data_IF_342855506599
#
_entry.id   IF_342855506599
#
_cell.length_a   1.000
_cell.length_b   1.000
_cell.length_c   1.000
_cell.angle_alpha   90.00
_cell.angle_beta   90.00
_cell.angle_gamma   90.00
#
_symmetry.space_group_name_H-M   'P 1'
#
loop_
_entity.id
_entity.type
_entity.pdbx_description
1 polymer ?
#
# COMPACT_ATOMS: atom_id res chain seq x y z
N UNK A 1 6.54 23.34 -5.07
CA UNK A 1 6.98 22.74 -4.39
C UNK A 1 7.67 21.60 -4.70
N UNK A 2 8.89 20.83 -4.51
CA UNK A 2 9.60 19.71 -4.54
C UNK A 2 8.99 18.59 -4.10
N UNK A 3 8.57 17.77 -4.75
CA UNK A 3 7.86 16.10 -4.50
C UNK A 3 8.42 15.69 -3.36
N UNK A 4 9.66 15.76 -3.03
CA UNK A 4 10.85 15.14 -2.40
C UNK A 4 9.85 16.13 -0.67
N UNK A 5 9.95 17.43 -0.47
CA UNK A 5 9.45 18.12 0.67
C UNK A 5 7.94 17.58 1.05
N UNK A 6 7.02 17.19 -0.04
CA UNK A 6 5.67 16.79 -0.20
C UNK A 6 5.69 15.46 0.20
N UNK A 7 6.28 14.35 -0.05
CA UNK A 7 6.72 12.89 0.64
C UNK A 7 7.09 13.12 2.06
N UNK A 8 7.88 13.62 2.57
CA UNK A 8 8.45 13.95 3.88
C UNK A 8 7.60 14.72 5.03
N UNK A 9 6.99 15.71 4.87
CA UNK A 9 6.03 16.41 5.81
C UNK A 9 4.56 15.39 6.15
N UNK A 10 4.00 14.26 5.23
CA UNK A 10 2.81 14.12 4.99
C UNK A 10 3.73 12.42 6.20
N UNK A 11 4.49 12.32 6.17
CA UNK A 11 5.13 11.05 6.37
C UNK A 11 5.37 11.60 8.20
N UNK A 12 6.07 12.66 8.48
CA UNK A 12 6.19 13.14 10.31
C UNK A 12 4.90 13.78 10.69
N UNK A 13 3.72 14.51 9.95
CA UNK A 13 2.44 14.63 10.86
C UNK A 13 1.82 13.79 10.49
N UNK A 14 1.82 12.54 10.12
CA UNK A 14 1.25 10.82 10.26
C UNK A 14 2.16 10.18 11.69
N UNK A 15 3.15 10.32 11.19
CA UNK A 15 4.11 9.84 13.33
C UNK A 15 4.14 10.41 14.26
N UNK A 16 3.73 11.96 14.24
CA UNK A 16 3.21 12.24 15.76
C UNK A 16 1.38 11.67 16.06
N UNK A 17 0.32 11.52 15.12
CA UNK A 17 -0.63 10.83 15.86
C UNK A 17 -0.08 9.47 16.00
N UNK A 18 0.29 8.70 15.26
CA UNK A 18 0.85 6.75 15.28
C UNK A 18 1.74 6.82 16.81
N UNK A 19 2.39 7.72 16.95
CA UNK A 19 3.20 7.04 18.25
C UNK A 19 2.62 8.13 19.53
N UNK A 20 1.82 9.14 19.65
CA UNK A 20 1.13 9.91 20.61
C UNK A 20 0.49 8.69 21.96
N UNK A 21 1.09 9.05 23.16
CA UNK A 21 0.89 8.19 24.26
C UNK A 21 1.59 6.97 24.57
N UNK A 22 2.94 7.02 23.53
CA UNK A 22 3.75 6.10 23.26
C UNK A 22 5.17 6.16 24.14
N UNK A 23 6.14 5.15 23.88
CA UNK A 23 7.56 5.40 23.96
C UNK A 23 8.34 4.24 23.12
N UNK A 24 9.76 4.44 23.17
CA UNK A 24 10.07 3.38 22.78
C UNK A 24 9.94 1.72 23.69
N UNK A 25 10.55 2.45 25.14
CA UNK A 25 10.89 1.70 26.50
C UNK A 25 9.29 0.99 26.52
N UNK A 26 7.47 1.62 26.31
CA UNK A 26 6.79 1.03 26.82
C UNK A 26 6.45 0.36 25.56
N UNK A 27 6.71 0.34 24.26
CA UNK A 27 6.40 -0.99 23.01
C UNK A 27 8.05 -1.68 23.41
N UNK A 28 8.87 -1.67 23.69
CA UNK A 28 9.82 -2.87 24.07
C UNK A 28 8.92 -3.57 25.05
N UNK A 29 8.30 -3.46 26.63
CA UNK A 29 7.74 -4.24 27.16
C UNK A 29 6.46 -4.84 26.82
N UNK A 30 5.38 -4.06 25.90
CA UNK A 30 4.78 -5.03 25.19
C UNK A 30 4.88 -5.80 24.45
N UNK A 31 6.26 -5.63 23.85
CA UNK A 31 6.35 -6.66 22.58
C UNK A 31 7.06 -8.06 23.31
N UNK A 32 8.20 -7.64 24.50
CA UNK A 32 8.61 -8.70 25.44
C UNK A 32 7.14 -9.77 26.09
N UNK A 33 5.93 -8.68 26.41
CA UNK A 33 4.84 -9.42 26.81
C UNK A 33 3.74 -10.40 25.72
N UNK A 34 4.39 -9.96 24.31
CA UNK A 34 3.61 -10.74 23.25
C UNK A 34 4.53 -11.60 23.26
N UNK A 35 6.03 -11.42 23.01
CA UNK A 35 6.73 -12.70 22.79
C UNK A 35 6.70 -13.77 23.99
N UNK A 36 6.40 -13.53 25.23
CA UNK A 36 6.34 -13.97 26.25
C UNK A 36 5.46 -15.01 26.04
N UNK A 37 4.26 -14.61 25.86
CA UNK A 37 2.93 -15.09 25.28
C UNK A 37 3.10 -16.56 24.07
N UNK A 38 3.82 -15.90 23.75
CA UNK A 38 3.56 -17.40 22.46
C UNK A 38 3.79 -18.71 23.07
N UNK A 39 3.24 -19.77 22.33
CA UNK A 39 3.35 -21.25 23.22
C UNK A 39 5.00 -21.94 23.15
N UNK A 40 5.67 -21.91 21.69
CA UNK A 40 7.18 -22.24 21.75
C UNK A 40 7.79 -21.43 22.47
N UNK A 41 8.01 -20.26 23.00
CA UNK A 41 8.91 -19.62 23.46
C UNK A 41 8.94 -20.07 24.88
N UNK A 42 10.20 -19.58 25.38
CA UNK A 42 10.82 -19.85 26.74
C UNK A 42 11.35 -18.77 27.41
N UNK A 43 11.95 -19.61 28.52
CA UNK A 43 13.26 -18.59 29.13
C UNK A 43 12.97 -17.18 28.88
N UNK A 44 14.75 -16.19 28.88
CA UNK A 44 14.29 -14.95 29.18
C UNK A 44 14.62 -14.49 27.76
N UNK A 45 13.36 -13.18 27.47
CA UNK A 45 13.33 -12.62 26.74
C UNK A 45 13.61 -11.23 26.79
N UNK A 46 14.68 -10.88 25.68
CA UNK A 46 15.15 -9.12 25.24
C UNK A 46 14.93 -8.87 24.73
N UNK A 47 14.00 -7.73 24.55
CA UNK A 47 13.46 -6.83 23.35
C UNK A 47 14.78 -5.68 23.20
N UNK A 48 15.13 -5.29 22.09
CA UNK A 48 15.97 -3.75 21.70
C UNK A 48 15.78 -3.47 20.78
N UNK A 49 16.41 -1.62 20.41
CA UNK A 49 16.45 -1.04 19.68
C UNK A 49 15.05 -0.77 18.83
N UNK A 50 14.43 -0.81 20.28
CA UNK A 50 13.29 -0.24 19.30
C UNK A 50 13.17 0.95 19.13
N UNK A 51 12.70 1.21 17.66
CA UNK A 51 12.41 2.90 17.03
C UNK A 51 11.87 2.68 15.66
N UNK A 52 11.05 3.78 15.88
CA UNK A 52 10.17 3.61 14.29
C UNK A 52 10.86 3.91 13.40
N UNK A 53 10.53 3.69 12.22
CA UNK A 53 11.02 3.86 10.88
C UNK A 53 11.21 5.37 10.52
N UNK A 54 12.35 5.66 9.63
CA UNK A 54 13.11 6.88 10.26
C UNK A 54 12.60 7.78 9.11
N UNK A 55 12.24 7.21 7.87
CA UNK A 55 11.66 8.12 6.58
C UNK A 55 11.08 7.80 4.84
N UNK A 56 10.84 5.90 5.07
CA UNK A 56 10.06 5.92 3.68
C UNK A 56 8.86 4.62 4.24
N UNK A 57 8.36 4.38 5.57
CA UNK A 57 7.35 3.85 5.71
C UNK A 57 5.59 4.32 5.53
N UNK A 58 5.06 3.56 4.70
CA UNK A 58 3.85 4.34 4.48
C UNK A 58 3.10 5.43 5.43
N UNK A 59 2.08 6.17 4.88
CA UNK A 59 0.99 7.10 5.59
C UNK A 59 -0.18 6.25 6.99
N UNK A 60 -0.49 5.29 6.86
CA UNK A 60 -1.39 4.86 7.20
C UNK A 60 -1.30 3.88 8.78
N UNK A 61 -0.05 3.22 8.76
CA UNK A 61 -0.20 2.54 9.97
C UNK A 61 0.92 2.55 11.09
N UNK A 62 1.43 2.48 12.47
CA UNK A 62 2.27 2.41 13.11
C UNK A 62 3.85 1.44 12.77
N UNK A 63 4.59 2.02 12.48
CA UNK A 63 5.25 0.87 12.07
C UNK A 63 7.16 0.64 13.09
N UNK A 64 7.53 0.07 13.48
CA UNK A 64 8.69 -0.11 14.46
C UNK A 64 9.49 -1.35 13.94
N UNK A 65 10.93 -0.79 14.00
CA UNK A 65 12.08 -2.44 14.29
C UNK A 65 11.92 -2.21 15.31
N UNK A 66 12.37 -3.25 15.48
CA UNK A 66 13.32 -3.79 17.14
C UNK A 66 14.00 -5.02 16.92
N UNK A 67 14.93 -5.16 17.31
CA UNK A 67 16.18 -6.75 17.54
C UNK A 67 14.82 -7.34 18.79
N UNK A 68 15.17 -8.69 19.16
CA UNK A 68 14.21 -9.85 19.83
C UNK A 68 15.59 -11.04 20.28
N UNK A 69 15.99 -11.65 21.29
CA UNK A 69 16.55 -12.31 21.65
C UNK A 69 15.62 -13.44 22.91
N UNK A 70 15.13 -14.50 22.28
CA UNK A 70 14.43 -15.57 22.75
C UNK A 70 14.70 -17.07 22.79
N UNK A 71 14.23 -17.73 23.59
CA UNK A 71 14.19 -19.49 23.44
C UNK A 71 13.09 -19.56 22.33
N UNK A 72 13.08 -20.47 21.54
CA UNK A 72 11.98 -21.35 20.97
C UNK A 72 12.00 -22.51 20.81
N UNK A 73 11.13 -23.79 20.72
CA UNK A 73 11.40 -24.89 21.12
C UNK A 73 12.94 -25.22 21.56
N UNK A 74 13.55 -25.16 22.71
CA UNK A 74 14.72 -24.89 22.75
C UNK A 74 15.89 -24.59 22.35
N UNK A 75 15.75 -23.69 21.13
CA UNK A 75 16.75 -23.30 20.50
C UNK A 75 16.53 -21.92 20.50
N UNK A 76 17.89 -21.01 20.69
CA UNK A 76 17.98 -19.61 21.17
C UNK A 76 17.61 -19.02 19.30
N UNK A 77 16.92 -18.12 19.50
CA UNK A 77 16.40 -16.96 18.56
C UNK A 77 16.84 -15.61 19.12
N UNK A 78 17.79 -15.64 17.63
CA UNK A 78 18.17 -14.06 17.96
C UNK A 78 17.49 -13.18 16.17
N UNK A 79 17.27 -12.29 16.20
CA UNK A 79 16.74 -11.92 14.63
C UNK A 79 16.44 -9.96 14.61
N UNK A 80 16.16 -9.59 13.70
CA UNK A 80 15.33 -8.61 13.66
C UNK A 80 13.85 -8.57 13.23
N UNK A 81 13.06 -7.74 13.86
CA UNK A 81 11.79 -7.65 13.69
C UNK A 81 11.39 -6.54 13.49
N UNK A 82 9.77 -6.49 12.80
CA UNK A 82 9.06 -5.47 12.39
C UNK A 82 7.38 -5.23 13.07
N UNK A 83 7.16 -4.43 13.67
CA UNK A 83 6.17 -4.10 14.52
C UNK A 83 4.88 -3.13 13.27
N UNK A 84 4.30 -3.99 13.21
CA UNK A 84 2.81 -3.20 12.41
C UNK A 84 1.45 -3.00 13.53
N UNK A 85 1.46 -1.77 13.62
CA UNK A 85 0.25 -1.85 15.09
C UNK A 85 -1.00 -0.51 13.95
N UNK A 86 -2.35 -0.25 14.66
CA UNK A 86 -2.91 0.57 13.96
C UNK A 86 -2.83 1.70 14.97
N UNK A 87 -2.87 3.38 14.17
CA UNK A 87 -3.13 4.52 14.73
C UNK A 87 -4.32 4.10 15.71
N UNK A 88 -4.25 5.59 16.17
CA UNK A 88 -5.32 5.50 17.40
C UNK A 88 -6.37 6.60 16.49
N UNK A 89 -6.09 6.70 15.05
CA UNK A 89 -7.03 7.61 14.46
C UNK A 89 -6.36 7.33 12.77
N UNK A 90 -7.59 6.32 12.48
CA UNK A 90 -7.21 6.09 11.08
C UNK A 90 -8.02 7.10 9.65
N UNK A 91 -7.12 6.90 8.65
CA UNK A 91 -7.67 7.94 7.50
C UNK A 91 -8.61 6.66 6.74
N UNK A 92 -8.09 5.68 6.83
CA UNK A 92 -9.78 4.81 6.02
C UNK A 92 -10.70 4.26 7.00
N UNK A 93 -11.86 4.00 6.75
CA UNK A 93 -12.97 4.15 7.21
C UNK A 93 -12.78 2.77 8.04
N UNK A 94 -12.44 1.82 7.54
CA UNK A 94 -12.18 0.11 7.85
C UNK A 94 -10.53 0.02 8.31
N UNK A 95 -10.09 -0.56 8.73
CA UNK A 95 -8.97 -1.20 9.25
C UNK A 95 -8.68 -2.63 9.76
N UNK A 96 -8.08 -3.47 9.28
CA UNK A 96 -8.24 -4.86 9.92
C UNK A 96 -6.57 -5.55 9.56
N UNK A 97 -5.61 -5.75 10.52
CA UNK A 97 -4.77 -6.19 10.68
C UNK A 97 -4.29 -7.91 10.37
N UNK A 98 -5.54 -8.14 10.74
CA UNK A 98 -5.54 -9.53 10.09
C UNK A 98 -5.74 -10.12 9.41
N UNK A 99 -6.54 -9.29 8.58
CA UNK A 99 -6.43 -9.54 7.07
C UNK A 99 -5.16 -9.26 6.28
N UNK A 100 -4.57 -8.29 6.56
CA UNK A 100 -3.10 -7.87 6.07
C UNK A 100 -1.80 -9.01 6.82
N UNK A 101 -2.50 -9.67 7.98
CA UNK A 101 -1.46 -11.02 8.60
C UNK A 101 -1.51 -12.23 7.26
N UNK A 102 -2.85 -12.47 7.51
CA UNK A 102 -3.31 -13.79 6.78
C UNK A 102 -3.24 -13.61 5.74
N UNK A 103 -3.21 -12.58 5.00
CA UNK A 103 -2.99 -12.23 3.77
C UNK A 103 -1.45 -12.38 2.91
N UNK A 104 -0.48 -11.77 3.48
CA UNK A 104 1.12 -11.85 3.72
C UNK A 104 1.19 -13.59 4.06
N UNK A 105 0.67 -13.85 4.99
CA UNK A 105 1.13 -15.63 5.31
C UNK A 105 0.64 -16.67 5.01
N UNK A 106 -0.24 -16.39 3.95
CA UNK A 106 -0.93 -16.91 2.46
C UNK A 106 0.24 -16.83 1.25
N UNK A 107 0.69 -15.59 1.43
CA UNK A 107 1.80 -15.48 -0.10
C UNK A 107 3.33 -16.45 0.23
N UNK A 108 3.61 -16.66 1.64
CA UNK A 108 4.53 -17.00 1.83
C UNK A 108 5.05 -18.25 1.26
N UNK A 109 4.04 -18.97 1.09
CA UNK A 109 4.43 -20.07 0.03
C UNK A 109 4.40 -20.05 -1.24
N UNK A 110 4.48 -18.77 -1.97
CA UNK A 110 4.68 -18.60 -3.51
C UNK A 110 6.37 -17.74 -3.73
N UNK A 111 5.95 -17.34 -5.26
CA UNK A 111 7.12 -16.35 -5.50
C UNK A 111 7.00 -14.97 -5.54
N UNK A 112 5.90 -14.65 -4.56
CA UNK A 112 5.94 -13.10 -4.46
C UNK A 112 6.85 -12.97 -3.02
N UNK A 113 7.41 -12.32 -3.01
CA UNK A 113 8.32 -11.96 -1.82
C UNK A 113 7.84 -11.10 -0.88
N UNK A 114 7.60 -11.59 0.03
CA UNK A 114 6.75 -11.04 1.82
C UNK A 114 7.69 -11.04 2.67
N UNK A 115 7.47 -10.37 3.66
CA UNK A 115 8.27 -10.97 5.03
C UNK A 115 7.01 -11.76 5.37
N UNK A 116 7.88 -12.65 6.30
CA UNK A 116 7.54 -14.19 7.21
C UNK A 116 6.40 -13.31 8.82
N UNK A 117 5.46 -13.19 8.50
CA UNK A 117 4.54 -12.79 9.23
C UNK A 117 4.60 -14.11 10.80
N UNK A 118 4.80 -13.46 11.65
CA UNK A 118 5.71 -14.38 13.36
C UNK A 118 4.65 -14.59 14.04
N UNK A 119 3.94 -13.40 14.65
CA UNK A 119 3.01 -13.14 15.81
C UNK A 119 1.76 -12.13 15.01
N UNK A 120 0.50 -12.41 15.49
CA UNK A 120 -0.29 -11.66 15.81
C UNK A 120 -1.55 -11.27 16.90
N UNK A 121 -1.34 -10.06 17.17
CA UNK A 121 -2.19 -9.29 18.06
C UNK A 121 -3.43 -8.60 17.87
N UNK A 122 -4.15 -9.53 17.16
CA UNK A 122 -5.61 -9.17 16.58
C UNK A 122 -6.22 -8.09 17.41
N UNK A 123 -6.53 -8.37 18.54
CA UNK A 123 -7.41 -7.08 19.65
C UNK A 123 -6.64 -6.75 20.33
N UNK A 124 -5.07 -6.54 20.07
CA UNK A 124 -4.48 -5.51 20.98
C UNK A 124 -4.29 -5.89 22.22
N UNK A 125 -4.76 -7.12 22.81
CA UNK A 125 -4.13 -8.26 24.29
C UNK A 125 -3.13 -7.45 24.63
N UNK A 126 -2.20 -7.46 24.34
CA UNK A 126 -0.46 -7.15 25.18
C UNK A 126 0.46 -6.34 24.17
N UNK A 127 -0.09 -5.60 23.03
CA UNK A 127 0.01 -4.38 21.68
C UNK A 127 -0.67 -2.78 22.89
N UNK A 128 -1.67 -3.88 23.35
CA UNK A 128 -2.57 -2.52 23.41
C UNK A 128 -2.89 -1.62 22.55
N UNK A 129 -2.87 -2.31 21.29
CA UNK A 129 -3.18 -2.06 19.88
C UNK A 129 -3.29 -2.94 19.02
N UNK A 130 -4.07 -3.21 18.34
CA UNK A 130 -4.29 -4.33 17.29
C UNK A 130 -2.75 -3.83 16.22
N UNK A 131 -2.15 -5.41 16.30
CA UNK A 131 -0.72 -5.27 15.15
C UNK A 131 -0.47 -6.50 15.09
N UNK A 132 0.40 -6.09 14.12
CA UNK A 132 1.02 -7.75 13.91
C UNK A 132 2.91 -7.87 14.01
N UNK A 133 3.58 -9.02 14.08
CA UNK A 133 4.85 -8.83 14.00
C UNK A 133 5.35 -9.57 12.86
N UNK A 134 6.05 -9.27 12.01
CA UNK A 134 6.82 -9.98 10.97
C UNK A 134 8.42 -9.50 10.88
N UNK A 135 9.27 -10.68 10.39
CA UNK A 135 10.54 -10.68 10.11
C UNK A 135 10.86 -9.53 9.33
N UNK A 136 12.01 -8.58 9.43
CA UNK A 136 12.67 -7.39 9.43
C UNK A 136 13.73 -8.29 7.88
N UNK A 137 12.94 -7.77 6.68
CA UNK A 137 13.85 -7.94 5.28
C UNK A 137 14.62 -7.01 5.03
N UNK A 138 16.06 -7.17 4.57
CA UNK A 138 16.68 -6.52 4.37
C UNK A 138 16.62 -5.69 3.00
N UNK A 139 16.91 -4.51 3.05
CA UNK A 139 16.22 -3.64 1.60
C UNK A 139 16.42 -2.25 2.21
N UNK A 140 15.66 -1.26 0.74
CA UNK A 140 15.57 -0.10 1.25
C UNK A 140 14.37 0.46 -0.02
N UNK A 141 13.33 0.94 0.57
CA UNK A 141 12.29 1.72 -0.31
C UNK A 141 12.74 2.88 -0.74
N UNK A 142 11.96 2.97 -2.46
CA UNK A 142 11.98 4.59 -2.69
C UNK A 142 11.26 5.14 -1.97
N UNK A 143 11.71 6.87 -1.58
CA UNK A 143 10.06 7.43 -1.32
C UNK A 143 9.06 7.34 -2.43
N UNK A 144 7.90 7.82 -2.25
CA UNK A 144 6.64 8.41 -3.19
C UNK A 144 7.31 9.09 -3.96
N UNK A 145 7.84 10.01 -4.00
CA UNK A 145 8.55 11.08 -4.81
C UNK A 145 9.80 10.55 -5.40
N UNK A 146 9.77 9.39 -6.17
CA UNK A 146 10.88 8.28 -6.74
C UNK A 146 11.39 8.71 -7.51
N UNK A 147 11.01 9.46 -8.70
CA UNK A 147 11.37 10.27 -9.69
C UNK A 147 12.72 11.39 -9.02
N UNK A 148 12.55 12.25 -7.98
CA UNK A 148 13.11 13.51 -7.63
C UNK A 148 13.92 12.74 -6.44
N UNK A 149 13.77 11.88 -5.42
CA UNK A 149 14.73 11.73 -4.56
C UNK A 149 14.80 10.08 -4.44
N UNK A 150 15.89 9.69 -3.67
CA UNK A 150 15.73 8.37 -2.91
C UNK A 150 16.51 7.05 -4.06
N UNK A 151 16.33 5.98 -3.66
CA UNK A 151 17.38 4.65 -4.29
C UNK A 151 17.40 4.98 -6.03
N UNK A 152 16.11 5.12 -6.80
CA UNK A 152 15.51 4.87 -7.35
C UNK A 152 15.86 6.09 -8.83
N UNK A 153 16.00 7.29 -8.32
CA UNK A 153 16.67 8.65 -8.66
C UNK A 153 18.12 8.37 -8.68
N UNK A 154 18.62 8.14 -7.71
CA UNK A 154 20.01 8.51 -7.62
C UNK A 154 20.61 6.90 -8.20
N UNK A 155 20.13 6.09 -8.64
CA UNK A 155 21.00 4.60 -9.24
C UNK A 155 21.80 5.32 -10.53
N UNK A 156 22.77 4.38 -11.03
CA UNK A 156 22.54 4.66 -12.86
C UNK A 156 21.39 3.98 -13.27
N UNK A 157 21.57 5.04 -14.84
CA UNK A 157 20.17 4.16 -15.51
C UNK A 157 20.20 3.08 -16.27
N UNK A 158 21.88 2.27 -16.18
CA UNK A 158 21.61 0.66 -16.56
C UNK A 158 20.98 0.22 -14.80
N UNK A 159 20.90 0.55 -13.69
CA UNK A 159 20.49 0.08 -12.66
C UNK A 159 18.87 0.31 -12.41
N UNK A 160 18.17 1.64 -12.61
CA UNK A 160 16.96 1.99 -13.08
C UNK A 160 16.44 1.17 -14.07
N UNK A 161 16.67 0.80 -15.25
CA UNK A 161 16.14 -0.26 -15.78
C UNK A 161 15.63 -1.32 -15.27
N UNK A 162 16.80 -1.93 -14.67
CA UNK A 162 16.95 -3.25 -13.52
C UNK A 162 15.78 -3.39 -12.48
N UNK A 163 16.02 -1.92 -11.63
CA UNK A 163 15.12 -1.73 -10.54
C UNK A 163 13.80 -2.06 -11.58
N UNK A 164 13.20 -1.00 -12.39
CA UNK A 164 11.93 -0.62 -13.61
C UNK A 164 11.31 -2.77 -13.49
N UNK A 165 12.52 -3.44 -14.00
CA UNK A 165 11.84 -4.85 -14.44
C UNK A 165 11.95 -5.58 -13.29
N UNK A 166 12.54 -5.40 -12.19
CA UNK A 166 12.59 -6.13 -11.09
C UNK A 166 11.10 -5.90 -10.24
N UNK A 167 10.56 -4.78 -10.44
CA UNK A 167 9.47 -4.06 -9.91
C UNK A 167 8.33 -4.76 -10.33
N UNK A 168 8.59 -4.49 -12.02
CA UNK A 168 7.38 -5.34 -12.59
C UNK A 168 7.09 -6.80 -12.58
N UNK A 169 8.24 -7.42 -12.34
CA UNK A 169 8.47 -9.26 -12.28
C UNK A 169 7.57 -8.92 -10.86
N UNK A 170 8.07 -8.28 -9.83
CA UNK A 170 7.15 -8.77 -8.45
C UNK A 170 6.06 -8.65 -8.38
N UNK A 171 5.24 -7.51 -9.15
CA UNK A 171 4.20 -7.68 -9.58
C UNK A 171 3.29 -8.32 -10.60
N UNK A 172 4.07 -8.93 -11.31
CA UNK A 172 3.49 -10.05 -12.41
C UNK A 172 3.41 -11.38 -11.52
N UNK A 173 4.24 -11.55 -10.52
CA UNK A 173 4.43 -12.47 -9.45
C UNK A 173 3.00 -12.72 -8.81
N UNK A 174 2.86 -11.69 -8.31
CA UNK A 174 1.50 -11.16 -7.54
C UNK A 174 0.13 -11.33 -8.12
N UNK A 175 0.02 -11.34 -9.47
CA UNK A 175 -1.19 -11.19 -10.08
C UNK A 175 -1.07 -12.89 -10.88
N UNK A 176 0.22 -14.02 -10.88
CA UNK A 176 -0.23 -15.29 -11.18
C UNK A 176 -0.46 -15.97 -9.91
N UNK A 177 -0.32 -15.43 -8.84
CA UNK A 177 -1.02 -16.32 -7.66
C UNK A 177 -2.27 -17.22 -7.75
N UNK A 178 -2.71 -17.57 -7.97
CA UNK A 178 -3.67 -18.95 -7.57
C UNK A 178 -4.26 -18.34 -6.17
N UNK A 179 -4.98 -17.41 -6.31
CA UNK A 179 -5.72 -16.37 -4.53
C UNK A 179 -6.63 -17.91 -4.05
N UNK A 180 -7.43 -18.44 -5.00
CA UNK A 180 -8.74 -19.60 -5.05
C UNK A 180 -7.78 -21.25 -3.80
N UNK A 181 -6.75 -21.27 -4.47
CA UNK A 181 -5.66 -22.20 -3.75
C UNK A 181 -5.18 -21.72 -2.29
N UNK A 182 -4.86 -20.30 -2.60
CA UNK A 182 -4.32 -19.79 -1.31
C UNK A 182 -5.50 -19.23 0.00
N UNK A 183 -6.90 -19.47 -0.32
CA UNK A 183 -7.98 -19.39 0.37
C UNK A 183 -8.15 -17.90 0.77
N UNK A 184 -7.82 -16.89 -0.60
CA UNK A 184 -8.26 -15.84 -0.32
C UNK A 184 -9.36 -15.38 -0.85
N UNK A 185 -10.68 -16.23 -0.71
CA UNK A 185 -12.34 -16.06 -0.77
C UNK A 185 -12.78 -15.23 -0.09
N UNK A 186 -12.05 -14.39 1.08
CA UNK A 186 -12.40 -13.67 2.05
C UNK A 186 -12.54 -12.29 1.24
N UNK A 187 -11.68 -12.10 0.62
CA UNK A 187 -11.03 -10.27 -0.35
C UNK A 187 -12.67 -10.07 -0.98
N UNK A 188 -13.52 -11.33 -1.32
CA UNK A 188 -14.62 -11.35 -2.22
C UNK A 188 -15.89 -10.56 -0.84
N UNK A 189 -15.65 -10.61 0.07
CA UNK A 189 -16.56 -10.02 1.04
C UNK A 189 -16.19 -8.43 1.65
N UNK A 190 -15.14 -7.99 1.10
CA UNK A 190 -14.75 -6.84 1.34
C UNK A 190 -16.19 -5.48 1.29
N UNK A 191 -16.97 -5.63 0.08
CA UNK A 191 -17.61 -4.81 0.42
C UNK A 191 -19.17 -5.59 -0.78
N UNK A 192 -20.40 -4.63 -0.91
CA UNK A 192 -21.53 -5.03 -1.30
C UNK A 192 -20.61 -4.86 -3.12
N UNK A 193 -21.34 -6.00 -3.55
CA UNK A 193 -21.95 -5.89 -5.00
C UNK A 193 -21.37 -7.46 -5.65
N UNK A 194 -21.82 -7.67 -6.48
CA UNK A 194 -21.98 -8.86 -7.33
C UNK A 194 -20.74 -9.46 -8.77
N UNK A 195 -19.90 -8.32 -8.77
CA UNK A 195 -18.66 -8.06 -9.38
C UNK A 195 -17.38 -7.71 -9.14
N UNK A 196 -16.27 -8.18 -9.48
CA UNK A 196 -14.85 -7.52 -8.41
C UNK A 196 -14.94 -6.13 -8.86
N UNK A 197 -14.84 -5.54 -9.67
CA UNK A 197 -15.07 -3.43 -10.06
C UNK A 197 -15.65 -3.36 -9.09
N UNK A 198 -17.16 -3.70 -8.99
CA UNK A 198 -18.18 -2.89 -8.32
C UNK A 198 -17.93 -2.83 -7.25
N UNK A 199 -17.92 -4.33 -6.48
CA UNK A 199 -17.05 -4.37 -4.89
C UNK A 199 -16.10 -3.61 -4.54
N UNK A 200 -14.93 -3.36 -5.36
CA UNK A 200 -13.95 -2.37 -4.82
C UNK A 200 -14.33 -0.45 -4.72
N UNK A 201 -15.15 -0.70 -6.10
CA UNK A 201 -15.96 0.53 -5.83
C UNK A 201 -16.77 0.99 -4.72
N UNK A 202 -17.59 0.37 -4.76
CA UNK A 202 -18.62 0.66 -3.59
C UNK A 202 -17.88 0.37 -2.27
N UNK A 203 -16.63 -0.40 -2.05
CA UNK A 203 -15.83 0.12 -0.61
C UNK A 203 -15.22 1.39 -0.65
N UNK A 204 -14.87 1.52 -1.84
CA UNK A 204 -13.95 3.36 -1.55
C UNK A 204 -15.57 4.26 -1.45
N UNK A 205 -16.67 4.22 -2.14
CA UNK A 205 -17.79 4.89 -2.21
C UNK A 205 -18.39 4.74 -0.32
N UNK A 206 -18.25 4.08 0.24
CA UNK A 206 -18.32 4.09 1.33
C UNK A 206 -17.43 4.09 2.38
N UNK A 207 -16.43 4.14 1.79
CA UNK A 207 -15.55 5.11 2.71
C UNK A 207 -15.88 6.80 2.07
N UNK A 208 -16.17 7.56 1.24
CA UNK A 208 -16.22 8.84 0.90
C UNK A 208 -17.41 9.37 1.56
N UNK A 209 -18.63 8.20 1.81
CA UNK A 209 -19.86 8.52 2.12
C UNK A 209 -19.53 8.65 3.93
N UNK A 210 -18.46 7.71 4.30
CA UNK A 210 -18.03 7.63 5.71
C UNK A 210 -17.97 9.26 6.28
N UNK A 211 -16.77 9.57 4.99
CA UNK A 211 -16.18 10.94 5.32
C UNK A 211 -17.23 12.24 5.17
N UNK A 212 -18.06 12.08 5.52
CA UNK A 212 -19.26 13.17 5.39
C UNK A 212 -19.45 14.50 4.47
N UNK A 213 -18.17 14.60 3.46
CA UNK A 213 -17.42 15.58 2.51
C UNK A 213 -18.63 15.48 1.20
N UNK A 214 -19.65 16.53 1.17
CA UNK A 214 -21.08 16.14 0.18
C UNK A 214 -20.57 16.92 -1.35
N UNK A 215 -19.78 18.02 -1.10
CA UNK A 215 -19.14 18.62 -2.15
C UNK A 215 -18.77 17.18 -2.89
N UNK A 216 -17.30 16.36 -2.37
CA UNK A 216 -17.18 15.31 -3.41
C UNK A 216 -17.82 14.08 -3.34
N UNK A 217 -19.09 14.03 -2.24
CA UNK A 217 -20.13 12.85 -2.93
C UNK A 217 -20.69 13.22 -4.21
N UNK A 218 -21.14 14.52 -4.40
CA UNK A 218 -22.12 15.03 -5.65
C UNK A 218 -21.23 14.55 -6.59
N UNK A 219 -19.77 15.33 -7.02
CA UNK A 219 -18.79 14.79 -7.64
C UNK A 219 -18.06 13.39 -7.81
N UNK A 220 -17.98 12.79 -7.40
CA UNK A 220 -17.75 11.30 -7.47
C UNK A 220 -18.99 10.01 -7.62
N UNK A 221 -20.37 10.78 -7.10
CA UNK A 221 -21.52 9.83 -7.80
C UNK A 221 -22.15 9.16 -8.71
N UNK A 222 -21.64 9.95 -9.90
CA UNK A 222 -21.73 9.82 -11.35
C UNK A 222 -21.08 9.13 -11.70
N UNK A 223 -19.44 9.41 -11.46
CA UNK A 223 -18.29 8.36 -12.54
C UNK A 223 -18.48 6.50 -11.42
N UNK A 224 -19.28 6.88 -9.70
CA UNK A 224 -19.31 5.94 -9.44
C UNK A 224 -20.43 5.00 -10.33
N UNK A 225 -21.58 5.42 -10.62
CA UNK A 225 -22.42 4.95 -11.26
C UNK A 225 -21.83 4.35 -12.44
N UNK A 226 -21.05 5.54 -13.31
CA UNK A 226 -20.71 5.09 -14.84
C UNK A 226 -19.84 3.92 -14.45
N UNK A 227 -18.86 3.90 -13.52
CA UNK A 227 -17.73 2.40 -13.32
C UNK A 227 -18.92 1.48 -13.07
N UNK A 228 -19.73 1.32 -12.49
CA UNK A 228 -20.16 -0.13 -12.15
C UNK A 228 -20.87 -0.25 -13.27
N UNK A 229 -21.98 0.64 -14.30
CA UNK A 229 -22.30 0.25 -15.46
C UNK A 229 -21.39 0.19 -16.59
N UNK A 230 -20.46 -0.01 -16.76
CA UNK A 230 -19.38 0.29 -17.59
C UNK A 230 -18.22 -1.39 -17.49
N UNK A 231 -18.60 -1.19 -16.03
CA UNK A 231 -17.38 -2.93 -16.02
C UNK A 231 -17.35 -3.93 -17.46
N UNK A 232 -15.98 -4.08 -17.62
CA UNK A 232 -16.16 -4.79 -18.54
C UNK A 232 -16.22 -6.55 -18.54
N UNK A 233 -16.72 -7.40 -18.87
CA UNK A 233 -16.99 -8.54 -18.82
C UNK A 233 -16.02 -9.60 -18.89
N UNK A 234 -15.21 -9.30 -19.84
CA UNK A 234 -14.20 -10.42 -20.00
C UNK A 234 -12.99 -10.35 -19.03
N UNK A 235 -13.07 -10.08 -17.84
CA UNK A 235 -12.25 -10.12 -16.84
C UNK A 235 -11.26 -11.23 -15.95
N UNK A 236 -10.08 -11.64 -16.05
CA UNK A 236 -8.70 -11.98 -15.37
C UNK A 236 -9.29 -11.85 -14.06
N UNK A 237 -9.68 -12.43 -13.19
CA UNK A 237 -9.63 -12.13 -11.76
C UNK A 237 -8.34 -12.57 -10.71
N UNK A 238 -7.77 -11.59 -10.68
CA UNK A 238 -5.92 -11.76 -10.17
C UNK A 238 -6.05 -10.98 -8.37
N UNK A 239 -5.26 -11.60 -7.86
CA UNK A 239 -5.26 -10.70 -6.38
C UNK A 239 -4.13 -9.45 -6.85
N UNK A 240 -4.62 -8.46 -6.22
CA UNK A 240 -3.97 -6.86 -6.74
C UNK A 240 -3.41 -6.75 -5.51
N UNK A 241 -2.15 -6.42 -5.70
CA UNK A 241 -1.48 -5.65 -4.20
C UNK A 241 -2.34 -4.65 -3.72
N UNK A 242 -2.88 -3.30 -5.06
CA UNK A 242 -3.63 -2.29 -4.24
C UNK A 242 -2.85 -1.16 -4.21
N UNK A 243 -1.88 -0.96 -3.90
CA UNK A 243 -0.97 -0.07 -3.57
C UNK A 243 0.37 0.41 -4.35
N UNK A 244 0.50 -0.03 -5.76
CA UNK A 244 1.48 -0.65 -6.31
C UNK A 244 2.50 0.28 -6.54
N UNK A 245 2.96 0.96 -5.94
CA UNK A 245 4.26 2.09 -6.07
C UNK A 245 5.61 1.68 -5.14
N UNK A 246 6.44 2.70 -6.26
CA UNK A 246 7.71 2.04 -5.40
C UNK A 246 8.10 2.08 -4.11
N UNK A 247 7.66 2.73 -3.15
CA UNK A 247 7.46 3.02 -1.75
C UNK A 247 7.34 1.68 -0.97
N UNK A 248 6.74 1.41 -1.87
CA UNK A 248 6.24 -0.40 -1.08
C UNK A 248 6.96 -1.69 -1.79
N UNK A 249 8.15 -1.38 -2.31
CA UNK A 249 8.96 -2.58 -2.71
C UNK A 249 10.23 -2.51 -2.31
N UNK A 250 10.94 -3.53 -1.24
CA UNK A 250 11.98 -3.20 -1.14
C UNK A 250 13.50 -3.75 -1.61
N UNK A 251 14.23 -2.92 -2.07
CA UNK A 251 15.34 -3.14 -3.31
C UNK A 251 16.38 -3.49 -2.58
N UNK A 252 17.24 -4.33 -2.59
CA UNK A 252 18.91 -4.50 -2.39
C UNK A 252 19.52 -4.89 -3.72
N UNK A 253 20.55 -3.56 -4.07
CA UNK A 253 20.71 -3.25 -5.25
C UNK A 253 19.25 -3.17 -6.25
N UNK A 254 19.37 -4.16 -7.33
CA UNK A 254 18.40 -3.94 -8.39
C UNK A 254 17.69 -5.13 -8.30
N UNK A 255 17.49 -6.23 -7.36
CA UNK A 255 16.69 -7.15 -6.71
C UNK A 255 15.25 -6.82 -5.68
N UNK A 256 14.19 -6.70 -5.77
CA UNK A 256 13.25 -6.67 -4.94
C UNK A 256 13.19 -7.98 -4.08
N UNK A 257 13.48 -7.53 -2.77
CA UNK A 257 13.14 -8.28 -1.83
C UNK A 257 12.05 -8.43 -0.65
N UNK A 258 11.14 -7.95 -0.60
CA UNK A 258 9.88 -7.71 0.21
C UNK A 258 9.05 -6.76 -0.84
N UNK A 259 7.41 -6.91 -0.68
CA UNK A 259 6.72 -6.46 -1.07
C UNK A 259 5.96 -5.48 -0.02
N UNK A 260 5.59 -4.67 0.43
CA UNK A 260 5.55 -4.26 1.73
C UNK A 260 3.65 -3.17 1.56
N UNK A 261 3.17 -3.03 1.96
CA UNK A 261 1.76 -2.42 2.59
C UNK A 261 0.61 -3.04 1.71
N UNK A 262 -0.12 -4.28 2.28
CA UNK A 262 -1.07 -5.32 1.67
C UNK A 262 -2.33 -4.71 2.54
N UNK A 263 -2.52 -3.58 3.04
CA UNK A 263 -3.86 -2.91 2.83
C UNK A 263 -4.45 -2.59 1.95
N UNK A 264 -4.58 -1.93 1.06
CA UNK A 264 -5.28 -1.85 -0.05
C UNK A 264 -5.67 -3.17 -1.25
N UNK A 265 -4.98 -3.82 -0.67
CA UNK A 265 -4.95 -5.68 -1.85
C UNK A 265 -6.61 -6.10 -1.92
N UNK A 266 -7.02 -6.26 -3.03
CA UNK A 266 -8.15 -6.71 -3.37
C UNK A 266 -8.30 -7.75 -4.73
N UNK A 267 -9.49 -8.41 -5.00
CA UNK A 267 -9.83 -9.13 -6.14
C UNK A 267 -9.79 -8.33 -7.45
N UNK A 268 -8.87 -7.83 -8.34
CA UNK A 268 -9.50 -7.12 -9.61
C UNK A 268 -9.15 -7.89 -10.66
N UNK A 269 -8.18 -7.11 -11.38
CA UNK A 269 -7.56 -7.40 -12.99
C UNK A 269 -6.18 -6.72 -12.77
N UNK A 270 -5.12 -7.40 -13.22
CA UNK A 270 -3.96 -6.91 -13.74
C UNK A 270 -4.03 -5.24 -14.01
N UNK A 271 -4.94 -4.88 -14.82
CA UNK A 271 -4.56 -4.01 -15.61
C UNK A 271 -4.99 -2.70 -14.51
N UNK A 272 -5.72 -3.00 -13.06
CA UNK A 272 -6.19 -2.24 -11.88
C UNK A 272 -4.83 -1.36 -11.10
N UNK A 273 -3.55 -2.53 -11.02
CA UNK A 273 -1.99 -2.02 -10.17
C UNK A 273 -1.40 -1.83 -11.45
N UNK A 274 -1.60 -1.96 -12.95
CA UNK A 274 -0.64 -1.46 -13.66
C UNK A 274 -1.04 0.28 -13.94
N UNK A 275 -2.39 0.76 -13.97
CA UNK A 275 -3.16 1.91 -13.91
C UNK A 275 -2.47 2.71 -12.67
N UNK A 276 -2.46 1.79 -12.00
CA UNK A 276 -1.75 2.87 -10.26
C UNK A 276 -0.92 3.31 -10.97
N UNK A 277 0.46 2.71 -10.99
CA UNK A 277 1.48 3.12 -10.93
C UNK A 277 1.78 4.63 -12.26
N UNK A 278 0.74 4.63 -12.69
CA UNK A 278 0.13 5.51 -13.54
C UNK A 278 -0.54 6.78 -13.38
N UNK A 279 -1.70 6.35 -12.64
CA UNK A 279 -2.25 7.21 -11.91
C UNK A 279 -1.71 7.50 -10.30
N UNK A 280 -1.21 7.51 -9.61
CA UNK A 280 -0.14 7.79 -8.90
C UNK A 280 0.80 8.71 -9.39
N UNK A 281 1.71 8.13 -10.31
CA UNK A 281 2.84 9.17 -10.67
C UNK A 281 2.02 10.61 -11.08
N UNK A 282 1.12 10.53 -11.70
CA UNK A 282 0.41 11.65 -12.35
C UNK A 282 -0.11 12.53 -11.32
N UNK A 283 -0.43 12.16 -9.91
CA UNK A 283 -0.93 12.91 -8.73
C UNK A 283 0.38 13.17 -8.11
N UNK A 284 1.07 12.41 -8.21
CA UNK A 284 2.02 13.00 -6.90
C UNK A 284 3.36 13.76 -8.06
N UNK A 285 4.00 13.37 -9.05
CA UNK A 285 4.82 13.77 -9.52
C UNK A 285 4.41 14.70 -11.15
N UNK A 286 3.34 14.70 -11.34
CA UNK A 286 2.78 16.02 -12.76
C UNK A 286 4.05 16.99 -12.76
N UNK A 287 4.35 16.94 -14.05
CA UNK A 287 5.58 17.79 -14.48
C UNK A 287 6.80 17.26 -14.35
N UNK A 288 7.02 16.23 -13.64
CA UNK A 288 8.60 15.70 -13.49
C UNK A 288 8.79 14.76 -14.29
N UNK A 289 9.62 15.06 -14.63
CA UNK A 289 10.87 14.29 -16.13
C UNK A 289 10.90 12.60 -15.88
N UNK A 290 10.80 11.58 -16.26
CA UNK A 290 11.23 10.37 -15.92
C UNK A 290 13.13 10.84 -15.92
N UNK A 291 13.50 10.13 -15.14
CA UNK A 291 14.86 9.85 -14.93
C UNK A 291 15.16 9.33 -16.06
N UNK A 292 16.38 9.44 -16.82
CA UNK A 292 17.36 8.45 -17.61
C UNK A 292 17.44 7.01 -17.09
N UNK A 293 17.16 5.86 -17.66
CA UNK A 293 17.08 4.98 -17.30
C UNK A 293 15.67 4.45 -16.71
N UNK A 294 14.77 4.90 -16.35
CA UNK A 294 13.40 4.37 -15.58
C UNK A 294 12.88 3.93 -17.06
N UNK A 295 11.75 3.38 -17.36
CA UNK A 295 10.34 3.05 -18.03
C UNK A 295 9.40 4.05 -18.02
N UNK A 296 9.12 4.36 -19.29
CA UNK A 296 7.98 5.32 -19.36
C UNK A 296 7.02 4.57 -19.23
N UNK A 297 5.83 5.01 -19.16
CA UNK A 297 4.67 4.01 -18.92
C UNK A 297 4.14 3.25 -19.95
N UNK A 298 4.35 3.83 -21.42
CA UNK A 298 4.42 2.65 -22.64
C UNK A 298 5.05 1.52 -22.57
N UNK A 299 6.50 1.68 -22.13
CA UNK A 299 7.71 1.04 -22.12
C UNK A 299 7.28 0.24 -20.87
N UNK A 300 6.68 0.51 -19.48
CA UNK A 300 6.06 -0.60 -18.54
C UNK A 300 5.24 -1.19 -18.68
N UNK A 301 3.98 -0.93 -19.53
CA UNK A 301 3.10 -1.83 -20.29
C UNK A 301 3.90 -2.69 -21.14
N UNK A 302 4.53 -2.42 -21.92
CA UNK A 302 5.07 -3.18 -22.80
C UNK A 302 5.71 -4.41 -22.31
N UNK A 303 6.79 -4.39 -21.81
CA UNK A 303 7.44 -4.96 -20.94
C UNK A 303 6.52 -6.28 -19.36
N UNK A 304 5.68 -5.68 -18.96
CA UNK A 304 4.59 -6.36 -18.85
C UNK A 304 4.38 -7.25 -19.14
N UNK A 305 3.49 -6.63 -20.08
CA UNK A 305 2.81 -8.05 -21.29
C UNK A 305 3.81 -8.75 -21.73
N UNK A 306 4.74 -8.51 -21.84
CA UNK A 306 5.63 -9.19 -22.40
C UNK A 306 6.48 -10.37 -21.32
N UNK A 307 6.05 -10.17 -20.14
CA UNK A 307 6.52 -10.92 -19.13
C UNK A 307 5.83 -12.08 -18.79
N UNK A 308 4.49 -11.52 -18.75
CA UNK A 308 3.13 -12.41 -18.28
C UNK A 308 2.83 -12.65 -19.64
N UNK A 309 2.59 -12.51 -20.44
CA UNK A 309 1.75 -13.26 -21.81
C UNK A 309 0.64 -12.16 -21.72
N UNK A 310 0.10 -11.40 -20.72
CA UNK A 310 -1.35 -11.09 -20.95
C UNK A 310 -1.09 -9.61 -21.63
N UNK A 311 -2.35 -9.73 -22.35
CA UNK A 311 -2.26 -9.03 -22.83
C UNK A 311 -3.06 -7.57 -22.42
N UNK A 312 -3.05 -6.14 -22.00
CA UNK A 312 -3.63 -5.43 -21.08
C UNK A 312 -5.44 -4.79 -22.39
N UNK A 313 -6.22 -4.67 -21.12
CA UNK A 313 -7.05 -4.26 -22.28
C UNK A 313 -7.74 -3.20 -21.45
N UNK A 314 -8.89 -2.59 -21.69
CA UNK A 314 -9.94 -1.48 -21.27
C UNK A 314 -8.90 -0.85 -20.46
N UNK A 315 -7.71 -0.14 -20.35
CA UNK A 315 -6.69 0.81 -19.52
C UNK A 315 -7.86 2.01 -19.27
N UNK A 316 -8.10 2.49 -20.19
CA UNK A 316 -8.90 3.70 -20.14
C UNK A 316 -10.02 3.68 -19.10
N UNK A 317 -10.77 2.41 -18.64
CA UNK A 317 -11.36 2.33 -17.76
C UNK A 317 -10.76 2.12 -16.41
N UNK A 318 -9.69 1.25 -16.52
CA UNK A 318 -8.79 1.11 -15.32
C UNK A 318 -7.98 1.87 -14.86
N UNK A 319 -7.67 2.96 -15.76
CA UNK A 319 -7.45 4.21 -15.34
C UNK A 319 -8.50 5.37 -14.97
N UNK A 320 -9.58 5.69 -15.13
CA UNK A 320 -10.33 6.09 -14.42
C UNK A 320 -10.85 5.57 -13.20
N UNK A 321 -11.15 3.92 -13.08
CA UNK A 321 -10.94 3.22 -11.60
C UNK A 321 -9.94 3.73 -10.63
N UNK A 322 -9.02 3.54 -11.14
CA UNK A 322 -7.93 4.04 -10.27
C UNK A 322 -7.84 5.77 -9.66
N UNK A 323 -8.10 6.62 -10.93
CA UNK A 323 -8.21 7.54 -10.08
C UNK A 323 -9.51 8.01 -9.36
N UNK A 324 -10.13 6.90 -9.71
CA UNK A 324 -11.86 7.20 -8.75
C UNK A 324 -10.88 6.78 -7.01
N UNK A 325 -10.63 5.70 -6.94
CA UNK A 325 -9.44 5.05 -5.50
C UNK A 325 -8.85 6.23 -5.22
N UNK A 326 -8.08 6.40 -5.93
CA UNK A 326 -6.91 7.71 -5.62
C UNK A 326 -7.02 8.93 -4.89
N UNK A 327 -8.56 9.66 -6.10
CA UNK A 327 -9.40 10.50 -5.82
C UNK A 327 -10.25 10.66 -4.75
N UNK A 328 -10.66 9.82 -4.01
CA UNK A 328 -11.06 9.92 -2.71
C UNK A 328 -10.01 9.72 -1.53
N UNK A 329 -9.12 8.23 -1.47
CA UNK A 329 -8.24 8.70 -0.64
C UNK A 329 -7.35 9.54 -0.44
N UNK A 330 -7.41 10.61 -1.45
CA UNK A 330 -6.94 12.37 -1.35
C UNK A 330 -7.93 12.93 -0.97
N UNK A 331 -9.54 12.91 -1.08
CA UNK A 331 -10.45 13.52 -0.14
C UNK A 331 -10.56 12.97 1.24
N UNK A 332 -10.04 11.76 1.72
CA UNK A 332 -9.92 11.09 3.09
C UNK A 332 -9.01 11.65 3.87
N UNK A 333 -7.38 11.90 3.32
CA UNK A 333 -6.75 12.55 3.44
C UNK A 333 -6.30 14.15 3.84
N UNK A 334 -7.73 15.08 3.37
CA UNK A 334 -7.75 16.25 2.89
C UNK A 334 -8.88 16.34 4.32
N UNK A 335 -9.68 15.48 4.71
CA UNK A 335 -10.68 15.52 5.71
C UNK A 335 -9.93 15.18 6.56
N UNK A 336 -8.64 14.37 7.31
CA UNK A 336 -8.35 14.02 8.08
C UNK A 336 -6.69 15.02 8.51
N UNK A 337 -6.25 15.47 7.65
CA UNK A 337 -5.15 16.23 7.74
C UNK A 337 -5.44 17.50 8.72
N UNK A 338 -4.54 18.56 9.28
CA UNK A 338 -4.58 19.99 9.67
C UNK A 338 -4.44 20.75 8.79
N UNK A 339 -5.22 21.95 9.03
CA UNK A 339 -4.90 23.18 8.17
C UNK A 339 -3.13 23.25 7.52
N UNK A 340 -2.43 23.01 8.43
CA UNK A 340 -0.85 23.46 8.39
C UNK A 340 -0.35 22.67 7.34
N UNK A 341 -1.13 21.61 7.35
CA UNK A 341 -0.34 19.98 6.44
C UNK A 341 -1.08 20.57 4.99
N UNK A 342 -2.65 20.98 5.54
CA UNK A 342 -3.61 21.29 3.68
C UNK A 342 -2.79 22.22 2.85
N UNK A 343 -2.07 22.92 3.87
CA UNK A 343 -1.56 24.54 3.20
C UNK A 343 -0.47 23.84 2.78
N UNK A 344 0.45 23.00 2.69
CA UNK A 344 1.63 22.27 2.21
C UNK A 344 1.18 21.45 1.32
N UNK A 345 0.06 20.18 1.42
CA UNK A 345 0.18 18.95 0.67
C UNK A 345 -1.19 19.21 -0.17
N UNK A 346 -2.47 20.02 0.14
CA UNK A 346 -3.25 20.42 -0.16
C UNK A 346 -3.25 20.60 -1.68
N UNK A 347 -2.78 21.40 -2.33
CA UNK A 347 -2.44 21.44 -3.68
C UNK A 347 -2.45 20.30 -4.46
N UNK A 348 -1.51 19.27 -3.87
CA UNK A 348 -1.29 17.60 -4.80
C UNK A 348 -2.31 17.09 -4.55
N UNK A 349 -2.93 16.55 -3.07
CA UNK A 349 -4.21 15.95 -2.47
C UNK A 349 -5.30 16.25 -3.58
N UNK A 350 -5.29 17.71 -3.76
CA UNK A 350 -6.57 18.01 -5.21
C UNK A 350 -6.18 17.77 -6.66
N UNK A 351 -4.97 17.12 -6.90
CA UNK A 351 -5.35 16.60 -8.04
C UNK A 351 -5.68 15.23 -8.47
N UNK A 352 -6.16 14.64 -7.07
CA UNK A 352 -6.68 13.09 -7.32
C UNK A 352 -7.59 13.29 -7.66
N UNK A 353 -9.04 13.93 -7.39
CA UNK A 353 -9.97 14.82 -7.47
C UNK A 353 -9.61 14.80 -9.10
N UNK A 354 -9.12 16.07 -9.31
CA UNK A 354 -9.41 16.94 -10.46
C UNK A 354 -8.70 15.74 -11.79
N UNK A 355 -7.98 14.76 -11.34
CA UNK A 355 -7.38 13.96 -12.17
C UNK A 355 -8.65 12.80 -12.87
N UNK A 356 -9.51 12.15 -11.96
CA UNK A 356 -10.60 11.93 -11.62
C UNK A 356 -11.82 12.17 -12.81
N UNK A 357 -11.87 13.20 -12.43
CA UNK A 357 -12.86 14.10 -13.08
C UNK A 357 -12.93 14.19 -14.41
N UNK A 358 -11.66 14.79 -14.86
CA UNK A 358 -11.03 15.00 -16.56
C UNK A 358 -11.23 13.55 -16.86
N UNK A 359 -10.98 12.15 -16.25
CA UNK A 359 -11.08 11.26 -17.03
C UNK A 359 -12.42 10.77 -17.19
N UNK A 360 -13.38 10.99 -16.45
CA UNK A 360 -14.48 10.77 -16.36
C UNK A 360 -14.98 11.50 -17.55
N UNK A 361 -14.84 12.76 -18.02
CA UNK A 361 -15.60 13.70 -18.87
C UNK A 361 -14.63 13.35 -20.26
N UNK A 362 -13.51 12.68 -20.49
CA UNK A 362 -13.37 12.44 -21.60
C UNK A 362 -13.37 10.93 -22.26
N UNK A 363 -14.21 10.29 -20.81
CA UNK A 363 -15.12 8.82 -21.28
C UNK A 363 -16.27 9.17 -21.61
N UNK A 364 -16.83 10.42 -21.51
CA UNK A 364 -17.99 10.81 -21.43
C UNK A 364 -19.42 10.61 -20.44
N UNK A 365 -18.80 10.46 -19.47
CA UNK A 365 -19.55 10.45 -17.93
C UNK A 365 -20.25 12.08 -18.06
N UNK A 366 -21.26 11.64 -17.64
CA UNK A 366 -22.08 13.15 -17.34
C UNK A 366 -21.87 13.51 -16.21
N UNK A 367 -20.97 14.85 -15.67
CA UNK A 367 -21.05 15.36 -14.17
C UNK A 367 -21.84 16.36 -13.87
N UNK A 368 -22.70 16.56 -12.90
CA UNK A 368 -23.40 17.49 -12.89
C UNK A 368 -22.80 18.11 -11.87
#
# INVERSE_FOLDING_TARGET
MDAAQISSGIVEHSRQARFSGTSPELWRKRLETLIAAQPAVSGPIRVQDVKPVAEAAGGSNGTLLFRASYRADGQLVEKAFVLRFLPTSGLFHHYDVKEQFDLQRSLESTSVPVASQVWLDEKGKYLERPGYVMERVEGTSSPMAWMTSGIIHDASPSDRRKMSLAYLSALADIHAVDWKALGLHWLEERATGTRPIERETNWYWDALVWSKNAEYIRMFEPIRNWLIANEPDDLEIVLCHGDANYGNYLFKGSTVTAVLDWEMSFLGTRECDVAFMYIGDQILLDGVPVPEGCLSYEERKAEYEQMTGHKLQHLAYFELFVAYRLGIINVLAMNHFPPEVLETFGPVMRRGPAICRARAEALGVELY
#
